data_IF_228323634837
#
_entry.id   IF_228323634837
#
_cell.length_a   1.000
_cell.length_b   1.000
_cell.length_c   1.000
_cell.angle_alpha   90.00
_cell.angle_beta   90.00
_cell.angle_gamma   90.00
#
_symmetry.space_group_name_H-M   'P 1'
#
loop_
_entity.id
_entity.type
_entity.pdbx_description
1 polymer ?
#
# COMPACT_ATOMS: atom_id res chain seq x y z
N UNK A 1 11.68 -11.22 2.30
CA UNK A 1 11.67 -9.88 2.59
C UNK A 1 11.63 -8.63 1.97
N UNK A 2 10.68 -7.76 1.92
CA UNK A 2 10.38 -6.55 0.61
C UNK A 2 10.88 -5.66 1.16
N UNK A 3 11.91 -5.72 1.60
CA UNK A 3 12.88 -4.28 2.14
C UNK A 3 12.42 -2.85 0.70
N UNK A 4 11.63 -2.08 1.54
CA UNK A 4 11.66 -0.81 -0.07
C UNK A 4 11.59 0.89 0.65
N UNK A 5 12.64 0.86 1.31
CA UNK A 5 13.32 1.67 1.32
C UNK A 5 14.36 2.09 0.99
N UNK A 6 14.07 3.80 0.15
CA UNK A 6 15.13 4.09 -0.47
C UNK A 6 15.77 5.31 -0.12
N UNK A 7 17.17 5.42 -0.81
CA UNK A 7 18.33 6.72 -0.15
C UNK A 7 17.29 7.62 -1.37
N UNK A 8 16.38 8.67 -1.09
CA UNK A 8 16.47 9.35 -1.30
C UNK A 8 17.32 10.58 -1.49
N UNK A 9 17.38 11.62 -2.55
CA UNK A 9 18.47 13.05 -2.72
C UNK A 9 18.35 13.77 -1.10
N UNK A 10 19.78 14.24 -1.10
CA UNK A 10 19.57 15.08 -0.30
C UNK A 10 18.68 16.40 -0.42
N UNK A 11 19.07 16.96 -1.79
CA UNK A 11 18.23 17.83 -2.54
C UNK A 11 16.48 18.13 -2.29
N UNK A 12 16.61 16.56 -1.85
CA UNK A 12 14.53 16.40 -1.78
C UNK A 12 14.27 16.29 -0.29
N UNK A 13 15.48 17.01 0.73
CA UNK A 13 14.94 16.60 2.09
C UNK A 13 14.17 17.55 2.58
N UNK A 14 12.88 17.44 3.01
CA UNK A 14 12.45 19.12 3.77
C UNK A 14 12.52 19.06 5.24
N UNK A 15 11.99 17.49 5.81
CA UNK A 15 12.32 17.45 7.30
C UNK A 15 11.20 18.28 8.62
N UNK A 16 9.82 18.81 7.90
CA UNK A 16 9.39 19.75 8.67
C UNK A 16 8.13 18.68 9.12
N UNK A 17 7.57 19.15 10.75
CA UNK A 17 6.58 18.52 11.13
C UNK A 17 5.59 18.95 10.81
N UNK A 18 4.29 17.71 10.40
CA UNK A 18 3.15 18.38 10.17
C UNK A 18 2.29 17.78 11.11
N UNK A 19 1.47 19.58 11.71
CA UNK A 19 0.61 19.12 12.49
C UNK A 19 -0.90 18.56 12.36
N UNK A 20 -1.00 17.49 13.17
CA UNK A 20 -2.35 16.54 13.08
C UNK A 20 -3.14 17.41 12.86
N UNK A 21 -3.39 18.33 13.44
CA UNK A 21 -4.78 19.66 13.19
C UNK A 21 -4.74 19.93 11.29
N UNK A 22 -3.60 20.10 10.85
CA UNK A 22 -3.86 20.45 9.31
C UNK A 22 -4.68 19.01 8.52
N UNK A 23 -4.37 17.83 8.96
CA UNK A 23 -5.07 16.87 8.03
C UNK A 23 -6.78 16.66 8.93
N UNK A 24 -6.86 17.27 10.00
CA UNK A 24 -8.06 17.31 10.07
C UNK A 24 -9.36 18.05 9.30
N UNK A 25 -8.24 19.31 9.21
CA UNK A 25 -9.21 20.28 8.59
C UNK A 25 -9.56 19.58 7.08
N UNK A 26 -8.49 19.16 6.47
CA UNK A 26 -8.65 18.77 5.14
C UNK A 26 -9.74 17.35 4.54
N UNK A 27 -9.42 16.67 6.41
CA UNK A 27 -9.85 14.82 6.16
C UNK A 27 -11.38 14.78 6.45
N UNK A 28 -12.12 15.74 6.88
CA UNK A 28 -13.29 15.87 7.41
C UNK A 28 -13.27 15.13 8.89
N UNK A 29 -12.09 15.34 9.80
CA UNK A 29 -12.12 14.51 10.74
C UNK A 29 -13.29 14.40 11.91
N UNK A 30 -13.85 13.50 11.94
CA UNK A 30 -14.74 12.97 13.07
C UNK A 30 -13.69 12.87 14.43
N UNK A 31 -15.20 12.86 15.04
CA UNK A 31 -14.06 12.32 16.91
C UNK A 31 -13.23 11.06 16.90
N UNK A 32 -14.00 10.17 16.42
CA UNK A 32 -13.07 8.80 16.01
C UNK A 32 -12.05 8.69 15.61
N UNK A 33 -11.90 9.84 14.31
CA UNK A 33 -10.78 9.74 13.66
C UNK A 33 -9.69 10.64 14.64
N UNK A 34 -9.92 11.63 15.16
CA UNK A 34 -9.18 12.54 15.90
C UNK A 34 -8.45 11.80 17.15
N UNK A 35 -9.64 10.56 17.71
CA UNK A 35 -8.82 9.72 18.88
C UNK A 35 -7.42 8.62 18.37
N UNK A 36 -8.14 8.44 16.94
CA UNK A 36 -6.95 7.39 16.60
C UNK A 36 -5.64 8.26 16.37
N UNK A 37 -5.80 9.51 15.76
CA UNK A 37 -4.11 9.85 16.06
C UNK A 37 -3.45 10.49 17.05
N UNK A 38 -4.58 10.96 18.13
CA UNK A 38 -4.00 11.02 19.31
C UNK A 38 -3.24 9.76 19.98
N UNK A 39 -4.34 8.82 19.86
CA UNK A 39 -3.65 7.10 20.42
C UNK A 39 -2.48 6.62 19.99
N UNK A 40 -2.78 6.62 18.33
CA UNK A 40 -1.61 5.68 17.20
C UNK A 40 -0.69 6.35 16.83
N UNK A 41 -0.51 7.93 17.00
CA UNK A 41 0.64 8.73 16.10
C UNK A 41 0.99 9.14 17.44
N UNK A 42 2.54 9.29 17.10
CA UNK A 42 3.28 10.35 18.22
C UNK A 42 3.80 10.79 16.90
N UNK A 43 4.19 11.48 16.36
CA UNK A 43 4.17 12.49 14.86
C UNK A 43 4.69 12.10 13.67
N UNK A 44 4.26 13.66 12.64
CA UNK A 44 4.19 13.11 11.54
C UNK A 44 5.33 14.10 10.94
N UNK A 45 6.01 13.85 10.11
CA UNK A 45 7.50 14.60 9.34
C UNK A 45 7.29 13.85 7.79
N UNK A 46 6.75 15.10 7.55
CA UNK A 46 6.94 15.61 5.97
C UNK A 46 9.08 15.15 5.73
N UNK A 47 9.55 14.21 5.37
CA UNK A 47 10.76 13.95 5.27
C UNK A 47 11.12 14.38 3.68
N UNK A 48 10.78 14.10 2.43
CA UNK A 48 10.92 14.13 1.45
C UNK A 48 9.98 14.71 0.37
N UNK A 49 10.15 15.47 -0.43
CA UNK A 49 9.34 16.08 -1.79
C UNK A 49 10.43 15.64 -2.33
N UNK A 50 10.07 14.97 -3.83
CA UNK A 50 10.54 14.28 -4.88
C UNK A 50 9.89 15.57 -5.58
N UNK A 51 10.54 16.48 -6.65
CA UNK A 51 9.77 16.99 -7.39
C UNK A 51 10.77 17.48 -8.49
N UNK A 52 10.61 17.92 -9.72
CA UNK A 52 11.62 18.46 -10.84
C UNK A 52 12.61 19.19 -10.47
N UNK A 53 12.88 19.99 -9.45
CA UNK A 53 13.85 20.55 -9.08
C UNK A 53 15.07 19.59 -7.60
N UNK A 54 13.88 19.24 -7.46
CA UNK A 54 14.79 18.23 -6.33
C UNK A 54 15.18 16.74 -6.76
N UNK A 55 15.10 16.19 -7.73
CA UNK A 55 15.50 14.90 -8.23
C UNK A 55 15.75 14.98 -9.95
N UNK A 56 15.58 16.12 -10.70
CA UNK A 56 16.28 16.25 -12.00
C UNK A 56 14.98 15.25 -13.24
N UNK A 57 13.61 14.60 -12.71
CA UNK A 57 13.27 13.92 -13.31
C UNK A 57 11.68 14.96 -13.52
N UNK A 58 11.44 15.29 -14.93
CA UNK A 58 10.56 15.64 -15.38
C UNK A 58 9.21 15.05 -14.84
N UNK A 59 8.17 15.89 -14.59
CA UNK A 59 6.95 15.76 -14.09
C UNK A 59 5.91 15.28 -15.35
N UNK A 60 5.13 14.17 -14.66
CA UNK A 60 4.19 14.03 -15.89
C UNK A 60 2.77 14.22 -15.14
N UNK A 61 1.70 14.31 -16.22
CA UNK A 61 0.40 14.64 -15.79
C UNK A 61 -0.19 13.71 -14.67
N UNK A 62 -0.02 12.10 -14.56
CA UNK A 62 -0.46 11.66 -12.94
C UNK A 62 0.50 11.99 -12.42
N UNK A 63 1.82 12.21 -12.38
CA UNK A 63 2.73 12.20 -11.23
C UNK A 63 2.97 14.05 -11.49
N UNK A 64 3.07 15.04 -10.67
CA UNK A 64 4.15 16.25 -10.62
C UNK A 64 5.31 16.53 -9.78
N UNK A 65 4.61 15.10 -8.23
CA UNK A 65 5.92 15.44 -7.48
C UNK A 65 5.12 14.01 -6.29
N UNK A 66 6.27 13.55 -5.60
CA UNK A 66 5.80 12.64 -4.33
C UNK A 66 6.37 13.20 -3.66
N UNK A 67 5.53 12.73 -2.31
CA UNK A 67 5.91 13.10 -0.94
C UNK A 67 6.30 12.11 0.21
N UNK A 68 7.38 11.82 0.52
CA UNK A 68 7.46 11.02 1.45
C UNK A 68 7.54 11.47 3.17
N UNK A 69 6.22 10.74 3.67
CA UNK A 69 5.94 11.10 5.42
C UNK A 69 6.70 10.03 6.10
N UNK A 70 7.22 10.50 7.04
CA UNK A 70 7.42 10.22 8.33
C UNK A 70 6.38 10.03 9.39
N UNK A 71 5.97 8.84 9.92
CA UNK A 71 4.95 8.75 11.00
C UNK A 71 5.86 7.99 12.06
N UNK A 72 5.92 8.69 13.28
CA UNK A 72 6.30 7.60 14.53
C UNK A 72 5.11 7.29 15.06
N UNK A 73 5.15 6.08 15.62
CA UNK A 73 3.74 5.37 16.03
C UNK A 73 4.18 4.94 17.42
N UNK A 74 2.75 5.54 18.47
CA UNK A 74 2.81 5.06 19.84
C UNK A 74 2.80 3.75 20.44
N UNK A 75 1.75 3.15 19.65
CA UNK A 75 2.11 1.73 19.78
C UNK A 75 1.69 0.97 18.36
N UNK A 76 1.76 -0.91 18.44
CA UNK A 76 2.54 -1.40 17.56
C UNK A 76 1.67 -1.37 16.23
N UNK A 77 0.04 -0.80 16.35
CA UNK A 77 -0.42 -1.29 15.75
C UNK A 77 -1.42 0.76 14.67
N UNK A 78 -1.26 0.84 13.23
CA UNK A 78 -1.63 1.60 13.45
C UNK A 78 -3.34 1.50 12.34
N UNK A 79 -4.01 1.64 12.69
CA UNK A 79 -5.55 2.19 12.06
C UNK A 79 -5.51 2.12 10.70
N UNK A 80 -5.70 1.65 9.58
CA UNK A 80 -5.58 2.15 8.17
C UNK A 80 -6.09 3.75 7.92
N UNK A 81 -7.80 4.10 8.47
CA UNK A 81 -8.31 5.25 8.27
C UNK A 81 -7.32 6.33 8.66
N UNK A 82 -5.58 6.20 9.63
CA UNK A 82 -4.87 7.58 9.56
C UNK A 82 -4.05 7.73 8.52
N UNK A 83 -4.00 6.95 7.99
CA UNK A 83 -3.21 6.83 6.20
C UNK A 83 -4.31 7.25 5.56
N UNK A 84 -5.27 6.99 5.41
CA UNK A 84 -6.73 7.36 4.41
C UNK A 84 -6.60 9.01 4.94
N UNK A 85 -6.46 9.53 6.04
CA UNK A 85 -7.10 10.90 5.99
C UNK A 85 -5.91 11.47 5.73
N UNK A 86 -4.69 11.14 5.59
CA UNK A 86 -3.74 11.72 5.34
C UNK A 86 -3.47 12.23 3.64
N UNK A 87 -3.94 10.80 2.71
CA UNK A 87 -3.89 10.58 2.10
C UNK A 87 -4.79 11.39 1.23
N UNK A 88 -6.58 11.99 1.96
CA UNK A 88 -7.25 13.08 1.42
C UNK A 88 -6.89 13.83 1.54
N UNK A 89 -6.10 14.30 2.54
CA UNK A 89 -5.58 15.52 2.85
C UNK A 89 -4.79 16.33 2.38
N UNK A 90 -3.86 15.43 1.26
CA UNK A 90 -2.76 15.95 0.72
C UNK A 90 -2.88 14.88 -1.03
N UNK A 91 -3.27 16.30 -2.51
CA UNK A 91 -3.48 15.36 -3.43
C UNK A 91 -2.44 15.37 -4.15
N UNK A 92 -1.04 15.06 -3.70
CA UNK A 92 -0.24 13.71 -4.38
C UNK A 92 0.09 12.64 -3.80
N UNK A 93 0.93 12.06 -4.98
CA UNK A 93 0.96 10.68 -4.71
C UNK A 93 2.39 10.41 -3.12
N UNK A 94 1.76 9.77 -2.23
CA UNK A 94 2.61 9.64 -0.60
C UNK A 94 3.33 8.25 -0.55
N UNK A 95 4.25 8.00 -0.01
CA UNK A 95 4.94 6.98 0.07
C UNK A 95 5.14 7.35 2.04
N UNK A 96 4.29 5.92 3.07
CA UNK A 96 4.72 6.66 4.34
C UNK A 96 5.95 5.61 5.00
N UNK A 97 6.91 5.73 5.41
CA UNK A 97 8.35 5.54 6.94
C UNK A 97 7.33 5.45 7.64
N UNK A 98 6.82 4.30 8.17
CA UNK A 98 5.68 4.09 9.41
C UNK A 98 7.42 3.57 10.64
N UNK A 99 7.02 4.00 11.87
CA UNK A 99 8.30 3.78 12.85
C UNK A 99 7.60 3.08 13.99
N UNK A 100 8.50 2.22 14.72
CA UNK A 100 7.52 2.02 15.89
C UNK A 100 8.43 0.58 16.69
N UNK A 101 9.40 1.74 18.35
CA UNK A 101 10.28 0.35 18.57
C UNK A 101 11.34 -0.14 18.20
N UNK A 102 12.34 0.96 17.34
CA UNK A 102 13.06 0.87 17.08
C UNK A 102 13.08 -0.04 15.55
N UNK A 103 12.11 -0.31 15.32
CA UNK A 103 11.24 -0.91 13.85
C UNK A 103 10.87 -0.03 12.68
N UNK A 104 11.12 -0.02 11.46
CA UNK A 104 10.48 0.29 10.27
C UNK A 104 9.93 -0.28 9.43
N UNK A 105 8.54 0.23 8.95
CA UNK A 105 7.87 -0.27 7.77
C UNK A 105 7.52 0.34 6.45
N UNK A 106 7.97 0.68 5.68
CA UNK A 106 7.09 1.00 4.18
C UNK A 106 5.68 1.26 3.79
N UNK A 107 4.88 1.83 3.73
CA UNK A 107 3.36 1.32 3.32
C UNK A 107 3.10 2.82 2.07
N UNK A 108 2.24 2.64 1.58
CA UNK A 108 1.97 3.12 0.71
C UNK A 108 0.15 2.63 -0.78
N UNK A 109 -0.01 3.50 -0.74
CA UNK A 109 -1.59 3.30 -1.82
C UNK A 109 -0.85 4.30 -2.82
N UNK A 110 -1.01 3.09 -4.39
CA UNK A 110 -1.09 3.80 -5.36
C UNK A 110 -2.71 4.88 -5.98
N UNK A 111 -2.16 6.01 -5.70
CA UNK A 111 -2.51 6.84 -5.84
C UNK A 111 -2.49 8.35 -7.36
N UNK A 112 -3.58 8.54 -7.85
CA UNK A 112 -3.51 8.94 -9.52
C UNK A 112 -4.49 9.81 -9.39
N UNK A 113 -4.90 10.87 -10.28
CA UNK A 113 -5.98 11.45 -10.95
C UNK A 113 -7.52 10.11 -11.46
N UNK A 114 -8.55 10.58 -11.20
CA UNK A 114 -9.58 10.00 -11.80
C UNK A 114 -9.47 10.45 -13.37
N UNK A 115 -10.06 8.97 -14.13
CA UNK A 115 -10.02 9.22 -16.03
C UNK A 115 -11.36 10.08 -15.91
N UNK A 116 -12.35 10.43 -14.84
CA UNK A 116 -13.74 10.64 -15.10
C UNK A 116 -13.61 11.95 -14.64
N UNK A 117 -13.15 12.36 -13.44
CA UNK A 117 -12.79 13.82 -13.51
C UNK A 117 -11.40 14.10 -12.64
N UNK A 118 -10.61 14.74 -13.29
CA UNK A 118 -9.26 15.20 -13.25
C UNK A 118 -9.14 15.71 -11.84
N UNK A 119 -10.14 16.28 -10.80
CA UNK A 119 -10.09 17.14 -9.90
C UNK A 119 -10.04 16.47 -8.86
N UNK A 120 -10.50 14.62 -8.82
CA UNK A 120 -10.56 13.78 -7.85
C UNK A 120 -9.22 13.37 -8.07
N UNK A 121 -9.21 12.43 -6.99
CA UNK A 121 -7.93 11.59 -6.80
C UNK A 121 -8.26 10.17 -6.52
N UNK A 122 -8.28 9.03 -7.49
CA UNK A 122 -8.32 7.37 -6.48
C UNK A 122 -7.50 7.03 -5.99
N UNK A 123 -7.36 6.44 -4.74
CA UNK A 123 -6.76 5.95 -3.97
C UNK A 123 -6.75 4.47 -4.08
N UNK A 124 -6.04 3.62 -4.18
CA UNK A 124 -6.22 2.32 -3.95
C UNK A 124 -5.88 1.64 -2.80
N UNK A 125 -6.62 -0.13 -2.40
CA UNK A 125 -5.88 -0.40 -1.18
C UNK A 125 -4.28 -0.38 -1.04
N UNK A 126 -3.96 0.09 0.38
CA UNK A 126 -2.37 0.05 0.44
C UNK A 126 -1.53 -1.03 0.68
N UNK A 127 -0.75 -1.14 -0.32
CA UNK A 127 0.43 -1.78 0.37
C UNK A 127 1.72 -1.82 1.23
N UNK A 128 2.32 -2.67 1.64
CA UNK A 128 3.32 -2.76 2.97
C UNK A 128 4.36 -3.60 2.97
N UNK A 129 5.36 -3.09 3.47
CA UNK A 129 6.45 -4.42 4.02
C UNK A 129 6.37 -4.78 5.09
N UNK A 130 7.16 -6.42 5.44
CA UNK A 130 7.11 -6.27 6.53
C UNK A 130 8.31 -5.14 7.39
N UNK A 131 8.02 -5.65 8.89
CA UNK A 131 8.82 -4.24 9.39
C UNK A 131 10.49 -5.02 9.47
N UNK A 132 11.09 -4.09 9.65
CA UNK A 132 12.64 -4.30 9.49
C UNK A 132 13.49 -3.58 10.52
N UNK A 133 14.37 -3.59 11.29
CA UNK A 133 14.77 -2.96 11.95
C UNK A 133 15.05 -1.47 11.62
N UNK A 134 15.50 -0.38 12.43
CA UNK A 134 15.00 1.17 11.97
C UNK A 134 16.41 1.47 10.99
N UNK A 135 17.39 0.76 11.56
CA UNK A 135 18.77 0.75 10.56
C UNK A 135 19.19 0.29 9.64
N UNK A 136 18.21 -0.41 8.81
CA UNK A 136 18.41 -1.32 7.57
C UNK A 136 18.90 -0.47 6.60
N UNK A 137 20.15 -0.74 6.14
CA UNK A 137 20.68 0.10 4.93
C UNK A 137 19.41 0.45 3.99
N UNK A 138 19.16 1.47 3.46
CA UNK A 138 18.67 2.76 2.40
C UNK A 138 19.11 1.85 1.05
N UNK A 139 18.46 1.41 0.13
CA UNK A 139 18.39 0.89 -1.26
C UNK A 139 18.73 2.13 -2.33
N UNK A 140 19.62 2.06 -2.99
CA UNK A 140 19.54 3.40 -3.69
C UNK A 140 18.44 3.43 -4.93
N UNK A 141 17.76 4.92 -4.80
CA UNK A 141 16.88 5.24 -5.64
C UNK A 141 16.74 4.44 -6.89
N UNK A 142 15.20 3.63 -7.55
CA UNK A 142 15.27 3.28 -8.53
C UNK A 142 15.34 4.26 -9.34
N UNK A 143 16.36 3.72 -11.09
CA UNK A 143 16.83 4.57 -11.91
C UNK A 143 15.15 4.49 -12.65
N UNK A 144 14.57 6.03 -13.44
CA UNK A 144 13.45 6.00 -13.58
C UNK A 144 14.08 7.81 -15.01
N UNK A 145 13.48 7.61 -15.94
CA UNK A 145 13.21 8.47 -16.61
C UNK A 145 12.43 9.73 -16.20
N UNK A 146 11.11 9.62 -15.82
CA UNK A 146 10.71 10.85 -14.85
C UNK A 146 9.69 10.01 -13.78
N UNK A 147 9.02 11.39 -13.07
CA UNK A 147 8.26 10.93 -11.71
C UNK A 147 7.18 9.99 -11.57
N UNK A 148 7.06 9.63 -12.88
CA UNK A 148 5.77 8.48 -12.79
C UNK A 148 6.19 7.21 -13.39
N UNK A 149 7.90 7.20 -13.71
CA UNK A 149 8.22 5.64 -13.96
C UNK A 149 8.98 5.67 -12.27
N UNK A 150 9.37 6.30 -11.83
CA UNK A 150 9.96 6.39 -10.62
C UNK A 150 8.84 5.92 -9.19
N UNK A 151 7.59 7.15 -9.57
CA UNK A 151 6.47 6.48 -8.70
C UNK A 151 6.28 5.03 -8.49
N UNK A 152 6.17 4.79 -9.99
CA UNK A 152 5.75 2.92 -10.44
C UNK A 152 6.53 2.27 -9.62
N UNK A 153 8.19 2.13 -9.48
CA UNK A 153 9.26 1.47 -9.09
C UNK A 153 9.14 1.99 -7.85
N UNK A 154 8.79 2.87 -6.81
CA UNK A 154 8.45 2.59 -5.52
C UNK A 154 7.75 1.72 -5.25
N UNK A 155 6.08 2.32 -5.67
CA UNK A 155 5.12 1.29 -5.32
C UNK A 155 5.16 -0.04 -5.90
N UNK A 156 5.77 -0.53 -6.56
CA UNK A 156 6.29 -1.66 -7.05
C UNK A 156 6.95 -2.63 -5.70
N UNK A 157 8.09 -1.80 -5.71
CA UNK A 157 8.64 -2.46 -4.45
C UNK A 157 7.76 -2.87 -3.38
N UNK A 158 6.61 -2.27 -3.00
CA UNK A 158 5.92 -2.51 -1.90
C UNK A 158 4.92 -3.47 -2.19
N UNK A 159 4.84 -3.98 -3.20
CA UNK A 159 4.05 -5.08 -3.78
C UNK A 159 4.65 -6.41 -3.56
N UNK A 160 3.62 -7.87 -3.26
CA UNK A 160 4.43 -9.03 -2.88
C UNK A 160 4.87 -9.30 -4.24
N UNK A 161 6.39 -9.31 -4.44
CA UNK A 161 7.07 -10.51 -5.50
C UNK A 161 6.30 -11.81 -6.05
N UNK A 162 5.38 -12.00 -6.99
CA UNK A 162 4.98 -13.22 -7.77
C UNK A 162 5.90 -13.20 -8.58
N UNK A 163 6.12 -14.46 -8.58
CA UNK A 163 7.38 -15.73 -9.53
C UNK A 163 6.78 -14.65 -11.00
N UNK A 164 5.74 -14.74 -11.36
CA UNK A 164 5.54 -13.75 -12.66
C UNK A 164 5.93 -12.70 -13.06
N UNK A 165 6.67 -11.72 -12.08
CA UNK A 165 7.50 -11.17 -12.57
C UNK A 165 8.23 -10.62 -13.92
N UNK A 166 8.75 -11.48 -14.03
CA UNK A 166 9.58 -12.15 -14.89
C UNK A 166 8.74 -12.08 -16.62
N UNK A 167 7.29 -12.69 -16.44
CA UNK A 167 6.71 -12.68 -17.57
C UNK A 167 6.05 -11.75 -17.78
N UNK A 168 5.47 -11.05 -16.64
CA UNK A 168 4.98 -9.68 -16.80
C UNK A 168 5.69 -8.28 -16.55
N UNK A 169 6.79 -8.00 -16.94
CA UNK A 169 7.87 -6.92 -17.14
C UNK A 169 7.21 -6.14 -18.43
N UNK A 170 6.14 -4.97 -18.54
CA UNK A 170 5.96 -4.27 -19.37
C UNK A 170 4.39 -4.27 -19.11
N UNK A 171 3.87 -4.61 -17.73
CA UNK A 171 2.65 -4.26 -17.50
C UNK A 171 2.14 -3.33 -16.89
N UNK A 172 1.29 -2.28 -17.19
CA UNK A 172 1.18 -1.02 -16.74
C UNK A 172 0.89 -0.99 -15.05
N UNK A 173 1.29 -0.04 -14.08
CA UNK A 173 0.98 0.23 -12.82
C UNK A 173 -0.62 0.09 -12.42
N UNK A 174 -1.20 0.50 -13.48
CA UNK A 174 -2.66 0.54 -13.18
C UNK A 174 -3.19 -0.88 -13.11
N UNK A 175 -2.53 -1.55 -13.82
CA UNK A 175 -3.25 -2.96 -14.33
C UNK A 175 -2.83 -3.86 -13.48
N UNK A 176 -1.76 -3.72 -12.57
CA UNK A 176 -0.72 -4.66 -11.53
C UNK A 176 -1.79 -4.41 -10.25
N UNK A 177 -1.96 -3.16 -10.28
CA UNK A 177 -2.78 -2.81 -8.86
C UNK A 177 -4.11 -3.00 -9.30
N UNK A 178 -5.07 -2.87 -10.04
CA UNK A 178 -6.44 -3.67 -10.01
C UNK A 178 -6.41 -5.35 -10.15
N UNK A 179 -5.28 -5.57 -10.53
CA UNK A 179 -4.97 -7.30 -10.30
C UNK A 179 -4.70 -7.90 -8.96
N UNK A 180 -3.94 -6.67 -8.21
CA UNK A 180 -3.56 -7.61 -6.76
C UNK A 180 -4.96 -6.61 -5.75
N UNK A 181 -5.93 -5.62 -6.16
CA UNK A 181 -7.06 -5.90 -6.11
C UNK A 181 -7.86 -6.72 -6.34
N UNK A 182 -8.12 -7.45 -6.90
CA UNK A 182 -8.55 -8.25 -7.59
C UNK A 182 -8.70 -9.71 -6.76
N UNK A 183 -7.44 -10.35 -6.17
CA UNK A 183 -6.53 -10.80 -5.61
C UNK A 183 -7.15 -11.16 -4.27
N UNK A 184 -6.80 -9.21 -3.42
CA UNK A 184 -7.22 -9.29 -2.04
C UNK A 184 -8.73 -9.52 -1.96
N UNK A 185 -9.37 -9.14 -2.80
CA UNK A 185 -10.85 -9.53 -2.99
C UNK A 185 -11.40 -10.92 -2.77
N UNK A 186 -10.47 -11.45 -3.99
CA UNK A 186 -10.87 -13.07 -3.92
C UNK A 186 -10.38 -14.11 -2.65
N UNK A 187 -9.02 -13.85 -1.93
CA UNK A 187 -8.99 -14.10 -1.14
C UNK A 187 -9.75 -13.79 0.25
N UNK A 188 -10.52 -12.50 0.47
CA UNK A 188 -10.96 -12.12 1.36
C UNK A 188 -12.44 -12.99 1.05
N UNK A 189 -12.94 -13.26 -0.01
CA UNK A 189 -14.41 -14.56 -0.06
C UNK A 189 -13.96 -16.11 0.12
N UNK A 190 -12.57 -16.11 -0.34
CA UNK A 190 -12.33 -17.65 0.22
C UNK A 190 -12.14 -17.90 1.86
N UNK A 191 -11.68 -16.72 2.27
CA UNK A 191 -11.92 -16.91 4.02
C UNK A 191 -12.61 -16.67 4.24
N UNK A 192 -14.20 -16.27 3.69
CA UNK A 192 -15.40 -15.98 3.91
C UNK A 192 -16.19 -17.67 3.47
N UNK A 193 -15.81 -18.06 2.72
CA UNK A 193 -16.20 -19.39 2.50
C UNK A 193 -16.14 -20.63 3.45
N UNK A 194 -14.38 -20.39 3.67
CA UNK A 194 -14.05 -21.43 4.46
C UNK A 194 -14.74 -21.19 5.70
N UNK A 195 -14.71 -20.34 6.42
CA UNK A 195 -15.90 -19.42 7.52
C UNK A 195 -16.72 -20.45 7.68
N UNK A 196 -17.94 -20.33 6.77
CA UNK A 196 -19.07 -20.58 6.27
C UNK A 196 -18.84 -22.64 6.52
N UNK A 197 -17.95 -22.98 5.29
CA UNK A 197 -17.88 -24.58 5.54
C UNK A 197 -17.70 -24.80 6.96
N UNK A 198 -16.60 -24.52 7.47
CA UNK A 198 -16.20 -24.62 9.03
C UNK A 198 -17.46 -25.07 10.35
N UNK A 199 -18.74 -24.02 9.72
CA UNK A 199 -19.60 -24.10 10.96
C UNK A 199 -21.01 -24.48 10.49
N UNK A 200 -20.94 -24.91 8.71
CA UNK A 200 -22.05 -26.28 8.88
C UNK A 200 -22.02 -27.54 8.79
N UNK A 201 -22.71 -28.38 9.18
CA UNK A 201 -23.19 -29.36 9.88
C UNK A 201 -23.76 -30.64 8.70
N UNK A 202 -25.02 -30.00 7.58
CA UNK A 202 -25.26 -30.79 7.04
C UNK A 202 -24.31 -30.73 5.83
N UNK A 203 -24.37 -32.22 5.91
CA UNK A 203 -23.80 -32.86 4.54
C UNK A 203 -23.48 -32.19 3.28
N UNK A 204 -25.10 -32.36 2.81
CA UNK A 204 -25.37 -32.15 1.35
C UNK A 204 -24.88 -30.69 1.28
N UNK A 205 -25.31 -29.53 2.03
CA UNK A 205 -24.86 -28.23 2.43
C UNK A 205 -22.65 -28.15 2.31
N UNK A 206 -22.46 -29.17 2.35
CA UNK A 206 -21.19 -29.05 2.67
C UNK A 206 -20.35 -29.32 1.19
N UNK A 207 -20.70 -30.10 0.51
CA UNK A 207 -20.72 -30.54 -0.81
C UNK A 207 -20.81 -29.48 -1.44
N UNK A 208 -22.21 -28.65 -1.27
CA UNK A 208 -22.82 -27.02 -2.22
C UNK A 208 -21.02 -26.13 -1.79
N UNK A 209 -21.21 -25.77 -0.26
CA UNK A 209 -20.13 -24.98 0.09
C UNK A 209 -18.81 -24.99 -0.57
N UNK A 210 -18.44 -26.78 -0.21
CA UNK A 210 -16.82 -27.00 -0.82
C UNK A 210 -16.93 -27.11 -2.74
N UNK A 211 -17.99 -26.98 -3.39
CA UNK A 211 -17.68 -26.59 -4.84
C UNK A 211 -17.52 -25.28 -5.03
N UNK A 212 -18.36 -24.36 -4.31
CA UNK A 212 -17.75 -22.62 -4.55
C UNK A 212 -16.73 -22.41 -4.06
N UNK A 213 -15.84 -23.39 -2.81
CA UNK A 213 -14.43 -23.21 -2.41
C UNK A 213 -13.19 -23.55 -3.28
N UNK A 214 -13.94 -24.42 -4.48
CA UNK A 214 -13.10 -24.94 -5.27
C UNK A 214 -13.16 -23.89 -6.64
N UNK A 215 -14.13 -23.51 -6.87
CA UNK A 215 -14.21 -22.42 -8.00
C UNK A 215 -13.29 -21.34 -7.27
N UNK A 216 -13.64 -20.44 -6.03
CA UNK A 216 -12.90 -19.61 -5.97
C UNK A 216 -11.19 -19.80 -5.49
N UNK A 217 -11.03 -20.66 -5.45
CA UNK A 217 -9.52 -21.15 -5.28
C UNK A 217 -8.88 -21.15 -6.69
N UNK A 218 -9.59 -22.03 -7.79
CA UNK A 218 -9.41 -21.49 -8.80
C UNK A 218 -9.22 -20.27 -9.90
N UNK A 219 -10.28 -19.65 -9.39
CA UNK A 219 -9.70 -18.31 -9.69
C UNK A 219 -8.94 -17.06 -8.69
N UNK A 220 -8.36 -17.76 -7.72
CA UNK A 220 -7.57 -16.98 -7.17
C UNK A 220 -6.47 -17.34 -7.61
N UNK A 221 -5.94 -18.82 -8.10
CA UNK A 221 -5.03 -19.50 -8.64
C UNK A 221 -4.64 -18.75 -9.71
N UNK A 222 -5.78 -18.18 -10.89
CA UNK A 222 -5.43 -17.77 -11.89
C UNK A 222 -4.79 -16.74 -12.21
N UNK A 223 -5.49 -15.50 -10.96
CA UNK A 223 -5.17 -14.51 -11.07
C UNK A 223 -3.75 -13.99 -10.40
N UNK A 224 -3.75 -14.68 -9.86
CA UNK A 224 -2.44 -14.97 -8.40
C UNK A 224 -1.05 -15.32 -9.82
N UNK A 225 -0.90 -16.25 -11.27
CA UNK A 225 -0.53 -16.65 -11.53
C UNK A 225 0.46 -18.11 -11.60
N UNK A 226 -0.87 -18.78 -10.87
CA UNK A 226 -0.33 -20.48 -10.65
C UNK A 226 0.50 -20.38 -9.74
N UNK A 227 0.45 -20.08 -8.65
CA UNK A 227 0.84 -20.46 -7.55
C UNK A 227 -0.02 -21.37 -6.38
N UNK A 228 0.29 -22.61 -6.34
CA UNK A 228 -0.49 -22.83 -5.28
C UNK A 228 -0.30 -22.70 -4.13
N UNK A 229 -1.35 -21.69 -3.38
CA UNK A 229 -1.22 -21.93 -1.71
C UNK A 229 -0.54 -22.84 -0.87
N UNK A 230 0.48 -23.18 -0.64
CA UNK A 230 1.11 -24.07 0.19
C UNK A 230 -0.16 -24.74 1.20
N UNK A 231 0.00 -25.91 0.81
CA UNK A 231 -0.90 -26.93 1.23
C UNK A 231 -0.66 -27.06 2.74
N UNK A 232 -1.54 -25.73 3.91
CA UNK A 232 -1.44 -26.19 5.00
C UNK A 232 -2.21 -27.45 5.18
N UNK A 233 -1.19 -27.93 6.05
CA UNK A 233 -0.89 -29.73 5.75
C UNK A 233 -2.34 -29.67 7.19
N UNK A 234 -2.91 -31.16 6.07
CA UNK A 234 -4.09 -31.80 6.60
C UNK A 234 -3.07 -32.78 7.75
N UNK A 235 -3.35 -31.81 9.28
CA UNK A 235 -3.44 -33.16 10.13
C UNK A 235 -4.04 -32.34 11.16
#
# INVERSE_FOLDING_TARGET
>A
MTAAFFDYPKAAAFGRVVPKSRIYEHAGASTALRDLFVTQVDQIVWKYKLAPETTNLAATKAVSEIQVFGISMRSSKLDEEVLRAIDRAIPFPLIFELTWSGKRKAVAAFKRPSDADSTKWVVSGYFATDWAPDDTARRPLPVALNLGGLYDSLITALMPKSAAEAEQAGEDIQARVARMEAIRAKTREVDRIKGRLAREKQFNKRVAINAELRAARQELERLSGGEPMSAASNE
#
